data_IF_488272483598
#
_entry.id   IF_488272483598
#
_cell.length_a   1.000
_cell.length_b   1.000
_cell.length_c   1.000
_cell.angle_alpha   90.00
_cell.angle_beta   90.00
_cell.angle_gamma   90.00
#
_symmetry.space_group_name_H-M   'P 1'
#
loop_
_entity.id
_entity.type
_entity.pdbx_description
1 polymer ?
#
# COMPACT_ATOMS: atom_id res chain seq x y z
N UNK A 1 8.24 -0.41 2.43
CA UNK A 1 7.23 1.77 2.76
C UNK A 1 7.14 2.01 3.58
N UNK A 2 7.35 0.86 5.00
CA UNK A 2 7.22 1.75 6.50
C UNK A 2 8.25 3.15 6.52
N UNK A 3 9.95 2.68 5.76
CA UNK A 3 10.92 3.90 5.99
C UNK A 3 10.03 4.70 5.46
N UNK A 4 9.45 5.00 4.50
CA UNK A 4 9.34 6.26 3.41
C UNK A 4 8.27 6.83 4.70
N UNK A 5 7.18 5.92 5.61
CA UNK A 5 6.35 7.00 6.39
C UNK A 5 6.92 7.03 7.40
N UNK A 6 7.84 6.44 7.97
CA UNK A 6 8.93 7.43 8.94
C UNK A 6 9.41 8.51 8.27
N UNK A 7 10.20 8.56 7.37
CA UNK A 7 10.55 10.09 6.77
C UNK A 7 9.51 10.69 6.34
N UNK A 8 8.26 10.65 6.41
CA UNK A 8 7.27 11.61 6.00
C UNK A 8 6.73 11.72 7.09
N UNK A 9 6.53 11.21 8.56
CA UNK A 9 6.60 11.63 9.67
C UNK A 9 7.19 12.74 10.83
N UNK A 10 8.36 12.60 10.05
CA UNK A 10 9.54 13.72 10.45
C UNK A 10 9.06 15.04 10.00
N UNK A 11 8.78 15.38 8.70
CA UNK A 11 8.46 16.33 7.60
C UNK A 11 7.25 16.47 8.39
N UNK A 12 5.79 15.92 8.23
CA UNK A 12 4.40 16.24 9.14
C UNK A 12 4.50 16.43 10.18
N UNK A 13 5.23 15.93 11.15
CA UNK A 13 5.14 16.30 13.03
C UNK A 13 6.28 17.21 13.04
N UNK A 14 7.17 17.19 12.45
CA UNK A 14 8.50 18.06 13.08
C UNK A 14 8.95 18.07 14.60
N UNK A 15 8.15 16.80 15.13
CA UNK A 15 9.02 16.33 16.25
C UNK A 15 10.11 16.18 16.33
N UNK A 16 10.67 16.25 17.63
CA UNK A 16 12.08 15.68 18.21
C UNK A 16 11.65 14.83 19.10
N UNK A 17 12.08 13.14 19.04
CA UNK A 17 12.25 12.71 20.92
C UNK A 17 13.36 12.29 21.01
N UNK A 18 13.76 13.15 22.05
CA UNK A 18 15.21 12.85 22.75
C UNK A 18 16.36 13.94 21.82
N UNK A 19 15.87 14.79 21.08
CA UNK A 19 16.83 15.54 20.17
C UNK A 19 17.05 14.41 19.20
N UNK A 20 16.21 13.47 18.77
CA UNK A 20 16.93 12.81 17.58
C UNK A 20 15.26 12.71 16.43
N UNK A 21 15.14 12.79 15.22
CA UNK A 21 13.82 12.89 14.83
C UNK A 21 13.32 11.16 15.00
N UNK A 22 11.76 11.36 14.50
CA UNK A 22 10.83 9.85 14.47
C UNK A 22 11.78 8.99 13.69
N UNK A 23 11.98 9.47 12.38
CA UNK A 23 12.61 8.09 11.35
C UNK A 23 14.13 7.94 12.30
N UNK A 24 14.84 8.61 12.95
CA UNK A 24 16.20 7.76 13.35
C UNK A 24 15.67 7.27 14.85
N UNK A 25 15.07 7.36 16.03
CA UNK A 25 14.31 6.77 16.85
C UNK A 25 13.98 5.56 16.54
N UNK A 26 13.09 5.38 15.42
CA UNK A 26 11.90 4.46 15.53
C UNK A 26 13.34 3.48 14.64
N UNK A 27 14.30 3.27 13.89
CA UNK A 27 14.99 2.82 12.79
C UNK A 27 15.97 2.49 14.08
N UNK A 28 16.35 2.58 15.21
CA UNK A 28 17.36 2.53 16.52
C UNK A 28 16.73 1.63 17.47
N UNK A 29 15.79 1.66 17.35
CA UNK A 29 14.43 1.44 18.15
C UNK A 29 13.67 -0.22 17.25
N UNK A 30 14.22 -0.29 16.23
CA UNK A 30 13.61 -1.59 15.06
C UNK A 30 14.48 -2.50 15.31
N UNK A 31 14.82 -3.69 16.36
CA UNK A 31 15.97 -4.65 16.27
C UNK A 31 15.66 -5.50 14.85
N UNK A 32 16.95 -5.81 14.09
CA UNK A 32 16.78 -6.71 13.25
C UNK A 32 15.97 -8.35 13.16
N UNK A 33 15.68 -8.69 14.32
CA UNK A 33 15.00 -9.58 14.78
C UNK A 33 14.02 -9.82 14.38
N UNK A 34 13.28 -8.44 14.28
CA UNK A 34 11.69 -7.77 14.52
C UNK A 34 11.47 -7.32 12.58
N UNK A 35 12.31 -7.23 11.68
CA UNK A 35 12.39 -7.27 10.59
C UNK A 35 11.93 -8.78 9.95
N UNK A 36 10.86 -8.89 8.94
CA UNK A 36 10.78 -9.64 8.43
C UNK A 36 10.84 -10.00 7.01
N UNK A 37 10.93 -10.72 5.80
CA UNK A 37 10.68 -10.69 4.93
C UNK A 37 9.68 -10.29 3.90
N UNK A 38 8.33 -10.79 4.60
CA UNK A 38 7.39 -10.35 4.41
C UNK A 38 6.53 -9.97 5.61
N UNK A 39 5.52 -8.64 5.51
CA UNK A 39 4.43 -8.31 6.51
C UNK A 39 3.66 -9.17 7.13
N UNK A 40 3.23 -10.39 6.34
CA UNK A 40 2.33 -11.18 6.80
C UNK A 40 3.01 -11.86 8.26
N UNK A 41 4.27 -12.33 7.95
CA UNK A 41 4.88 -12.99 9.68
C UNK A 41 4.75 -11.95 10.55
N UNK A 42 4.75 -10.64 10.54
CA UNK A 42 4.26 -10.16 11.80
C UNK A 42 2.81 -10.22 12.48
N UNK A 43 2.22 -10.68 11.63
CA UNK A 43 0.99 -11.29 12.40
C UNK A 43 0.95 -12.11 13.70
N UNK A 44 2.19 -13.52 13.42
CA UNK A 44 2.14 -14.17 14.56
C UNK A 44 2.98 -13.52 15.58
N UNK A 45 3.44 -12.86 15.56
CA UNK A 45 4.44 -12.00 16.16
C UNK A 45 3.55 -10.89 17.38
N UNK A 46 2.64 -10.23 16.51
CA UNK A 46 1.28 -9.23 17.52
C UNK A 46 0.00 -10.37 17.87
N UNK A 47 -0.36 -11.34 17.64
CA UNK A 47 -1.13 -12.10 18.51
C UNK A 47 -0.22 -13.09 19.52
N UNK A 48 0.86 -13.60 19.29
CA UNK A 48 1.83 -13.64 20.34
C UNK A 48 2.04 -12.59 21.50
N UNK A 49 1.78 -11.64 21.50
CA UNK A 49 2.04 -10.37 22.11
C UNK A 49 3.90 -10.28 22.04
N UNK A 50 4.77 -11.30 21.46
CA UNK A 50 5.95 -10.88 20.83
C UNK A 50 6.21 -9.87 20.56
N UNK A 51 5.15 -8.78 19.68
CA UNK A 51 5.48 -7.32 19.20
C UNK A 51 4.13 -7.13 19.87
N UNK A 52 4.48 -5.55 20.19
CA UNK A 52 3.18 -4.47 20.80
C UNK A 52 2.83 -3.86 19.65
N UNK A 53 3.31 -3.71 18.63
CA UNK A 53 2.25 -2.86 17.68
C UNK A 53 3.78 -3.50 16.07
N UNK A 54 2.69 -3.35 15.09
CA UNK A 54 3.62 -3.03 13.44
C UNK A 54 3.27 -2.27 12.90
N UNK A 55 3.76 -1.49 11.98
CA UNK A 55 3.57 -1.25 10.77
C UNK A 55 2.78 -2.19 9.45
N UNK A 56 1.40 -2.30 9.28
CA UNK A 56 0.42 -3.09 8.10
C UNK A 56 -0.19 -2.12 7.92
N UNK A 57 -0.67 -2.81 6.80
CA UNK A 57 -1.50 -2.17 5.45
C UNK A 57 -3.27 -2.47 6.60
N UNK A 58 -3.99 -1.41 6.31
CA UNK A 58 -5.56 -1.48 7.23
C UNK A 58 -6.13 -2.85 6.84
N UNK A 59 -5.87 -3.22 5.57
CA UNK A 59 -6.87 -4.43 4.96
C UNK A 59 -6.34 -6.12 5.83
N UNK A 60 -5.26 -5.83 6.36
CA UNK A 60 -4.67 -6.71 6.62
C UNK A 60 -5.21 -6.80 8.35
N UNK A 61 -5.15 -5.55 9.01
CA UNK A 61 -5.68 -5.42 10.01
C UNK A 61 -7.00 -5.51 10.42
N UNK A 62 -8.24 -5.34 9.27
CA UNK A 62 -9.65 -5.53 8.83
C UNK A 62 -9.86 -7.37 9.26
N UNK A 63 -9.22 -7.59 7.95
CA UNK A 63 -9.47 -9.25 7.59
C UNK A 63 -8.87 -10.38 9.11
N UNK A 64 -7.74 -9.80 9.84
CA UNK A 64 -7.51 -10.55 10.71
C UNK A 64 -7.97 -10.28 12.14
N UNK A 65 -8.78 -8.87 12.24
CA UNK A 65 -9.23 -8.72 13.83
C UNK A 65 -8.35 -7.72 14.51
N UNK A 66 -7.55 -7.36 14.01
CA UNK A 66 -6.38 -6.17 14.80
C UNK A 66 -7.37 -4.74 15.82
N UNK A 67 -6.46 -4.60 16.49
CA UNK A 67 -7.12 -3.06 16.97
C UNK A 67 -5.32 -2.18 15.89
N UNK A 68 -6.39 -1.27 15.36
CA UNK A 68 -5.19 -0.25 14.93
C UNK A 68 -5.41 1.27 14.86
N UNK A 69 -4.37 2.21 14.59
CA UNK A 69 -4.34 3.52 14.61
C UNK A 69 -4.30 3.66 13.76
N UNK A 70 -4.78 5.03 13.06
CA UNK A 70 -5.14 5.82 11.42
C UNK A 70 -4.02 6.34 11.64
N UNK A 71 -3.24 6.85 10.70
CA UNK A 71 -2.87 7.94 10.75
C UNK A 71 -3.13 8.89 9.33
N UNK A 72 -2.53 10.46 9.61
CA UNK A 72 -2.89 11.15 8.70
C UNK A 72 -2.09 10.82 7.24
N UNK A 73 -3.18 10.86 6.10
CA UNK A 73 -3.35 11.30 5.01
C UNK A 73 -1.85 11.09 3.76
N UNK A 74 -1.00 12.55 4.93
CA UNK A 74 -0.01 12.71 4.30
C UNK A 74 1.23 12.14 4.34
N UNK A 75 1.02 11.20 5.55
CA UNK A 75 2.21 9.96 6.17
C UNK A 75 1.79 8.47 5.67
N UNK A 76 0.38 7.96 5.73
CA UNK A 76 -0.13 6.90 5.80
C UNK A 76 0.34 6.29 4.25
N UNK A 77 0.27 6.74 2.80
CA UNK A 77 0.28 6.69 1.69
C UNK A 77 -0.52 6.06 0.99
N UNK A 78 -2.12 6.52 1.47
CA UNK A 78 -3.39 5.76 0.99
C UNK A 78 -3.98 6.98 -0.24
N UNK A 79 -3.31 8.24 0.06
CA UNK A 79 -4.35 9.28 -1.26
C UNK A 79 -3.65 9.77 -2.19
N UNK A 80 -3.91 9.35 -3.25
CA UNK A 80 -2.85 10.03 -4.19
C UNK A 80 -2.91 11.24 -4.21
N UNK A 81 -3.43 12.41 -3.98
CA UNK A 81 -3.55 13.26 -4.19
C UNK A 81 -2.07 14.20 -3.62
N UNK A 82 -1.67 13.09 -2.65
CA UNK A 82 -0.89 13.62 -2.10
C UNK A 82 0.42 12.65 -2.59
N UNK A 83 0.65 12.58 -4.06
CA UNK A 83 1.59 11.75 -4.73
C UNK A 83 2.94 12.56 -4.62
N UNK A 84 2.53 13.88 -4.86
CA UNK A 84 3.86 15.22 -4.78
C UNK A 84 4.42 14.84 -3.76
N UNK A 85 3.88 15.34 -2.27
CA UNK A 85 3.97 14.96 -1.30
C UNK A 85 4.94 13.64 -0.68
N UNK A 86 4.21 12.55 -1.07
CA UNK A 86 4.94 11.40 -0.83
C UNK A 86 6.02 11.41 -1.21
N UNK A 87 6.25 11.89 -2.63
CA UNK A 87 7.83 11.88 -3.32
C UNK A 87 9.27 12.35 -2.54
N UNK A 88 8.63 13.19 -1.46
CA UNK A 88 10.01 13.90 -0.65
C UNK A 88 10.42 12.67 -0.06
N UNK A 89 9.97 11.41 0.44
CA UNK A 89 10.70 10.20 1.00
C UNK A 89 11.25 9.49 0.23
N UNK A 90 11.84 8.31 0.16
CA UNK A 90 12.73 7.73 -0.69
C UNK A 90 13.50 6.64 -0.25
N UNK A 91 13.60 5.91 -0.34
CA UNK A 91 14.65 4.28 -0.07
C UNK A 91 15.62 3.67 -1.10
N UNK A 92 16.63 3.41 -1.07
CA UNK A 92 17.40 2.68 -1.70
C UNK A 92 17.48 1.40 -1.56
N UNK A 93 17.12 0.60 -2.47
CA UNK A 93 17.45 -0.75 -2.48
C UNK A 93 18.48 -0.81 -3.03
N UNK A 94 19.25 -2.37 -2.85
CA UNK A 94 20.07 -3.28 -3.76
C UNK A 94 19.65 -3.47 -4.83
N UNK A 95 20.28 -3.66 -5.87
CA UNK A 95 19.30 -4.09 -7.01
C UNK A 95 20.28 -5.58 -7.36
N UNK A 96 19.57 -6.04 -8.35
CA UNK A 96 19.94 -7.32 -8.86
C UNK A 96 21.03 -7.88 -9.16
N UNK A 97 21.95 -6.81 -9.04
CA UNK A 97 23.37 -7.21 -9.08
C UNK A 97 24.42 -6.64 -8.17
N UNK A 98 25.05 -6.97 -7.90
CA UNK A 98 26.07 -6.76 -6.83
C UNK A 98 26.45 -5.11 -7.04
N UNK A 99 26.80 -4.21 -6.25
CA UNK A 99 26.92 -2.98 -6.51
C UNK A 99 25.97 -2.24 -7.45
N UNK A 100 24.66 -2.71 -8.09
CA UNK A 100 24.06 -1.86 -8.40
C UNK A 100 22.58 -1.55 -7.32
N UNK A 101 22.28 -0.23 -7.31
CA UNK A 101 21.51 0.20 -6.40
C UNK A 101 19.82 0.60 -7.79
N UNK A 102 19.27 0.58 -6.94
CA UNK A 102 17.33 1.54 -7.55
C UNK A 102 17.16 2.59 -5.94
N UNK A 103 16.67 3.69 -6.14
CA UNK A 103 15.62 4.42 -4.99
C UNK A 103 14.56 4.39 -5.66
N UNK A 104 13.38 3.75 -5.00
CA UNK A 104 12.56 3.81 -5.15
C UNK A 104 11.81 5.17 -4.11
N UNK A 105 10.77 6.48 -4.62
CA UNK A 105 10.46 7.27 -4.34
C UNK A 105 9.15 7.09 -3.55
N UNK A 106 8.35 7.68 -2.75
CA UNK A 106 7.40 7.44 -1.68
C UNK A 106 6.04 7.60 -3.44
N UNK A 107 5.01 6.92 -3.15
CA UNK A 107 3.65 7.47 -3.98
C UNK A 107 2.69 6.26 -3.26
N UNK A 108 1.49 6.89 -3.31
CA UNK A 108 0.40 6.42 -2.83
C UNK A 108 0.11 5.01 -3.83
N UNK A 109 -0.21 3.69 -2.51
CA UNK A 109 -0.69 2.64 -2.07
C UNK A 109 -1.53 2.55 -3.21
N UNK A 110 -1.92 2.35 -4.44
CA UNK A 110 -2.90 1.53 -5.33
C UNK A 110 -2.86 0.12 -6.12
N UNK A 111 -3.87 -0.09 -5.92
CA UNK A 111 -4.53 -1.89 -6.85
C UNK A 111 -4.71 -1.47 -7.76
N UNK A 112 -3.78 -1.98 -8.80
CA UNK A 112 -3.91 -1.83 -10.51
C UNK A 112 -4.32 -3.01 -10.61
N UNK A 113 -5.27 -3.41 -11.88
CA UNK A 113 -5.28 -4.75 -12.54
C UNK A 113 -5.58 -4.94 -13.71
N UNK A 114 -5.13 -5.63 -14.55
CA UNK A 114 -4.81 -5.83 -16.22
C UNK A 114 -5.73 -6.60 -16.63
N UNK A 115 -5.88 -6.97 -18.00
CA UNK A 115 -6.01 -8.31 -18.68
C UNK A 115 -4.69 -8.34 -19.96
N UNK A 116 -3.61 -9.45 -19.47
CA UNK A 116 -2.62 -9.79 -20.23
C UNK A 116 -3.23 -9.81 -21.92
N UNK A 117 -2.11 -9.50 -22.74
CA UNK A 117 -2.28 -9.34 -24.07
C UNK A 117 -2.82 -10.62 -25.04
N UNK A 118 -2.44 -11.82 -24.02
CA UNK A 118 -2.63 -13.30 -24.44
C UNK A 118 -3.39 -14.14 -23.73
N UNK A 119 -4.26 -13.55 -23.00
CA UNK A 119 -5.00 -13.99 -21.47
C UNK A 119 -5.71 -15.33 -22.58
N UNK A 120 -5.77 -16.47 -22.40
CA UNK A 120 -6.10 -17.61 -22.72
C UNK A 120 -7.94 -17.39 -23.24
N UNK A 121 -8.23 -16.71 -21.77
CA UNK A 121 -9.64 -16.40 -21.93
C UNK A 121 -10.57 -15.11 -21.68
N UNK A 122 -9.94 -14.32 -22.66
CA UNK A 122 -10.31 -12.97 -22.96
C UNK A 122 -11.79 -12.74 -22.08
N UNK A 123 -12.74 -13.53 -22.74
CA UNK A 123 -14.30 -13.25 -22.28
C UNK A 123 -14.30 -13.37 -20.69
N UNK A 124 -14.08 -14.72 -20.04
CA UNK A 124 -13.83 -14.47 -18.67
C UNK A 124 -13.29 -13.69 -18.19
N UNK A 125 -12.13 -12.53 -18.43
CA UNK A 125 -11.75 -11.78 -17.67
C UNK A 125 -12.04 -10.77 -17.32
N UNK A 126 -13.17 -10.69 -19.00
CA UNK A 126 -13.32 -9.38 -19.31
C UNK A 126 -14.44 -9.33 -17.73
N UNK A 127 -15.60 -10.61 -17.71
CA UNK A 127 -16.77 -10.65 -16.49
C UNK A 127 -16.30 -10.76 -15.28
N UNK A 128 -15.03 -11.29 -15.51
CA UNK A 128 -14.70 -11.15 -13.88
C UNK A 128 -14.29 -9.63 -13.23
N UNK A 129 -13.74 -8.96 -14.29
CA UNK A 129 -13.19 -7.64 -13.97
C UNK A 129 -14.83 -6.85 -13.85
N UNK A 130 -15.81 -7.04 -14.66
CA UNK A 130 -16.91 -6.58 -14.10
C UNK A 130 -17.66 -6.54 -13.41
N UNK A 131 -17.69 -8.29 -12.74
CA UNK A 131 -18.12 -8.72 -11.79
C UNK A 131 -17.40 -7.77 -10.15
N UNK A 132 -15.65 -7.81 -10.33
CA UNK A 132 -14.97 -6.70 -9.81
C UNK A 132 -15.86 -5.20 -9.04
N UNK A 133 -16.15 -5.15 -10.18
CA UNK A 133 -16.18 -3.27 -10.52
C UNK A 133 -18.06 -3.28 -10.26
N UNK A 134 -18.57 -4.75 -9.62
CA UNK A 134 -20.02 -4.44 -9.46
C UNK A 134 -20.38 -4.08 -8.42
N UNK A 135 -21.46 -3.66 -7.87
CA UNK A 135 -21.58 -2.83 -6.49
C UNK A 135 -21.62 -4.57 -5.41
N UNK A 136 -21.64 -5.68 -6.17
CA UNK A 136 -20.91 -6.29 -5.01
C UNK A 136 -19.90 -6.88 -4.81
N UNK A 137 -18.97 -6.68 -5.81
CA UNK A 137 -17.64 -6.79 -5.89
C UNK A 137 -17.19 -5.36 -4.73
N UNK A 138 -17.67 -4.53 -4.72
CA UNK A 138 -17.34 -3.35 -4.33
C UNK A 138 -17.59 -3.32 -2.77
N UNK A 139 -18.85 -4.18 -2.41
CA UNK A 139 -19.22 -4.44 -1.21
C UNK A 139 -18.09 -5.63 -0.44
N UNK A 140 -17.51 -6.77 -1.27
CA UNK A 140 -16.60 -7.44 -0.89
C UNK A 140 -15.04 -6.91 -0.63
N UNK A 141 -14.53 -5.86 -1.59
CA UNK A 141 -13.49 -5.23 -1.40
C UNK A 141 -13.62 -4.21 -0.45
N UNK A 142 -14.87 -3.47 0.03
CA UNK A 142 -14.99 -2.59 1.08
C UNK A 142 -14.81 -3.29 2.27
N UNK A 143 -15.54 -4.31 2.63
CA UNK A 143 -15.57 -5.26 4.33
C UNK A 143 -13.93 -6.32 4.28
N UNK A 144 -13.54 -5.79 3.28
CA UNK A 144 -12.31 -6.76 3.32
C UNK A 144 -11.13 -5.39 3.45
N UNK A 145 -11.38 -4.16 3.93
CA UNK A 145 -10.45 -3.02 4.15
C UNK A 145 -9.79 -2.32 2.85
N UNK A 146 -10.37 -2.93 1.93
CA UNK A 146 -9.58 -2.14 0.18
C UNK A 146 -10.73 -1.78 -0.51
N UNK A 147 -11.24 -0.35 -0.05
CA UNK A 147 -12.55 0.50 -0.85
C UNK A 147 -12.02 0.57 -2.74
N UNK A 148 -12.70 0.49 -3.47
CA UNK A 148 -12.51 0.59 -4.54
C UNK A 148 -12.31 2.40 -4.95
N UNK A 149 -11.37 3.05 -5.46
CA UNK A 149 -11.18 4.14 -6.13
C UNK A 149 -12.45 4.53 -7.12
N UNK A 150 -13.32 5.31 -6.78
CA UNK A 150 -14.25 5.87 -7.68
C UNK A 150 -14.38 7.31 -7.92
N UNK A 151 -13.97 7.29 -9.15
CA UNK A 151 -14.23 6.76 -10.46
C UNK A 151 -13.60 5.91 -11.21
N UNK A 152 -13.45 4.71 -11.56
CA UNK A 152 -12.36 3.71 -11.66
C UNK A 152 -11.25 4.65 -12.82
N UNK A 153 -9.97 4.42 -12.15
CA UNK A 153 -9.13 5.26 -13.67
C UNK A 153 -8.32 4.40 -14.15
N UNK A 154 -8.49 4.14 -15.36
CA UNK A 154 -7.53 3.84 -16.43
C UNK A 154 -6.59 4.71 -17.00
N UNK A 155 -5.39 4.06 -17.40
CA UNK A 155 -4.26 4.25 -17.99
C UNK A 155 -4.34 4.74 -19.89
N UNK A 156 -5.59 3.94 -20.32
CA UNK A 156 -5.38 4.30 -21.81
C UNK A 156 -7.43 3.54 -21.86
N UNK A 157 -8.23 4.72 -21.60
CA UNK A 157 -9.62 4.37 -22.22
C UNK A 157 -9.97 3.79 -23.54
N UNK A 158 -9.54 4.00 -24.41
CA UNK A 158 -9.40 3.60 -25.89
C UNK A 158 -9.24 2.07 -25.69
N UNK A 159 -8.28 1.41 -25.25
CA UNK A 159 -8.04 -0.09 -24.91
C UNK A 159 -8.93 -0.72 -23.96
N UNK A 160 -9.97 -0.14 -23.46
CA UNK A 160 -11.25 -0.71 -22.48
C UNK A 160 -12.03 -1.27 -23.27
N UNK A 161 -12.05 -2.65 -22.91
CA UNK A 161 -13.25 -3.53 -23.65
C UNK A 161 -14.55 -2.52 -23.36
N UNK A 162 -15.31 -2.58 -24.28
CA UNK A 162 -16.96 -1.58 -24.20
C UNK A 162 -17.83 -2.28 -23.41
N UNK A 163 -17.58 -3.30 -22.96
CA UNK A 163 -18.79 -3.87 -21.00
C UNK A 163 -17.91 -3.40 -20.29
N UNK A 164 -16.59 -2.80 -20.02
CA UNK A 164 -15.90 -2.22 -18.56
C UNK A 164 -16.31 -0.75 -18.79
N UNK A 165 -16.39 -0.03 -20.00
CA UNK A 165 -16.56 1.36 -19.97
C UNK A 165 -17.89 2.25 -18.91
N UNK A 166 -18.75 1.53 -18.68
CA UNK A 166 -19.57 2.06 -18.36
C UNK A 166 -19.21 2.58 -16.37
N UNK A 167 -17.70 1.96 -15.96
CA UNK A 167 -17.31 1.95 -14.46
C UNK A 167 -16.02 2.95 -14.99
N UNK A 168 -15.57 3.21 -16.21
CA UNK A 168 -14.43 4.15 -16.25
C UNK A 168 -14.94 5.21 -16.66
N UNK A 169 -14.00 6.17 -16.07
CA UNK A 169 -14.15 7.88 -16.14
C UNK A 169 -12.79 8.24 -16.64
#
# INVERSE_FOLDING_TARGET
RTLMLWQLADLYYKQKLEGKTIYDTLLENCPPNNVRPSEVELLSLLQSVALDYAFEYLSIAIQHNLKYITLPEEIDLNNPEFDDWYRQAKVTLTGKEPGKYSTVYGTSIVYALTIPKDAPNYKLAVKFIKFLLSEKGDKIMEKNGQPLIRPVIANDISKIPAELKEFIR
#
